data_IF_979101133610
#
_entry.id   IF_979101133610
#
_cell.length_a   1.000
_cell.length_b   1.000
_cell.length_c   1.000
_cell.angle_alpha   90.00
_cell.angle_beta   90.00
_cell.angle_gamma   90.00
#
_symmetry.space_group_name_H-M   'P 1'
#
loop_
_entity.id
_entity.type
_entity.pdbx_description
1 polymer ?
#
# COMPACT_ATOMS: atom_id res chain seq x y z
N UNK A 1 -11.38 -11.58 38.54
CA UNK A 1 -10.35 -11.69 37.81
C UNK A 1 -10.60 -11.43 36.10
N UNK A 2 -11.65 -10.95 35.81
CA UNK A 2 -11.96 -10.51 34.30
C UNK A 2 -12.20 -8.81 34.15
N UNK A 3 -11.46 -7.94 35.39
CA UNK A 3 -11.78 -6.41 35.30
C UNK A 3 -10.43 -6.01 35.25
N UNK A 4 -9.65 -7.16 36.11
CA UNK A 4 -8.23 -6.66 35.59
C UNK A 4 -7.52 -6.86 34.23
N UNK A 5 -8.07 -8.23 33.67
CA UNK A 5 -7.68 -8.54 32.43
C UNK A 5 -7.50 -7.44 31.74
N UNK A 6 -8.94 -6.05 31.20
CA UNK A 6 -9.51 -5.75 30.67
C UNK A 6 -8.68 -4.24 30.97
N UNK A 7 -8.64 -3.94 32.16
CA UNK A 7 -7.93 -2.48 32.44
C UNK A 7 -6.31 -3.02 32.21
N UNK A 8 -5.97 -3.84 32.13
CA UNK A 8 -4.31 -3.96 32.02
C UNK A 8 -4.27 -4.40 30.48
N UNK A 9 -5.26 -5.08 29.74
CA UNK A 9 -5.52 -4.78 28.18
C UNK A 9 -5.60 -3.11 27.29
N UNK A 10 -6.41 -2.64 28.51
CA UNK A 10 -6.49 -1.20 28.27
C UNK A 10 -4.94 -0.60 28.57
N UNK A 11 -4.33 -0.63 29.47
CA UNK A 11 -3.47 -0.30 30.06
C UNK A 11 -1.87 -0.49 29.03
N UNK A 12 -1.81 -1.62 28.87
CA UNK A 12 -1.11 -2.03 27.64
C UNK A 12 -0.88 -1.52 26.43
N UNK A 13 -2.47 -1.25 25.84
CA UNK A 13 -2.74 -0.71 25.06
C UNK A 13 -2.15 1.15 25.31
N UNK A 14 -2.55 2.01 25.73
CA UNK A 14 -2.15 2.46 26.46
C UNK A 14 -0.43 3.26 26.61
N UNK A 15 0.50 2.47 26.83
CA UNK A 15 1.41 2.07 27.20
C UNK A 15 2.71 1.69 25.85
N UNK A 16 1.89 0.77 24.77
CA UNK A 16 2.57 1.56 23.46
C UNK A 16 2.32 2.88 22.91
N UNK A 17 3.22 3.86 23.59
CA UNK A 17 3.44 5.12 22.81
C UNK A 17 3.89 4.94 21.31
N UNK A 18 2.97 5.26 20.43
CA UNK A 18 3.08 5.32 18.81
C UNK A 18 4.40 6.52 18.65
N UNK A 19 5.87 6.14 18.23
CA UNK A 19 6.27 6.91 17.94
C UNK A 19 5.78 7.92 16.57
N UNK A 20 5.49 9.34 16.53
CA UNK A 20 5.14 9.84 15.35
C UNK A 20 6.39 10.27 14.88
N UNK A 21 6.94 10.55 13.59
CA UNK A 21 7.75 11.61 13.23
C UNK A 21 7.68 12.01 11.99
N UNK A 22 7.67 13.19 12.26
CA UNK A 22 7.46 14.25 11.14
C UNK A 22 8.73 14.41 10.09
N UNK A 23 8.56 14.43 9.22
CA UNK A 23 9.69 14.58 8.28
C UNK A 23 9.77 15.38 6.73
N UNK A 24 10.44 16.17 6.74
CA UNK A 24 10.57 17.24 5.60
C UNK A 24 11.34 17.06 4.74
N UNK A 25 11.19 18.00 3.77
CA UNK A 25 11.98 18.25 2.52
C UNK A 25 11.79 17.07 1.93
N UNK A 26 10.67 16.22 1.64
CA UNK A 26 10.28 15.52 0.92
C UNK A 26 9.34 16.30 -0.39
N UNK A 27 9.13 15.04 -1.40
CA UNK A 27 8.43 16.16 -2.58
C UNK A 27 7.16 15.97 -2.30
N UNK A 28 6.66 17.57 -2.40
CA UNK A 28 5.24 17.78 -1.79
C UNK A 28 4.43 17.69 -3.79
N UNK A 29 3.23 17.66 -3.93
CA UNK A 29 2.43 17.51 -4.61
C UNK A 29 1.81 19.29 -4.56
N UNK A 30 2.42 19.55 -6.33
CA UNK A 30 1.00 21.06 -6.34
C UNK A 30 -0.38 20.91 -5.86
N UNK A 31 -0.35 22.43 -5.54
CA UNK A 31 -1.99 22.57 -4.97
C UNK A 31 -3.21 22.56 -6.06
N UNK A 32 -2.56 22.44 -7.01
CA UNK A 32 -3.45 22.40 -8.32
C UNK A 32 -3.54 21.09 -8.79
N UNK A 33 -2.85 20.07 -8.28
CA UNK A 33 -2.90 18.51 -8.87
C UNK A 33 -3.62 17.82 -8.06
N UNK A 34 -4.47 16.83 -9.01
CA UNK A 34 -5.46 15.87 -8.63
C UNK A 34 -4.51 14.51 -8.38
N UNK A 35 -3.46 14.59 -7.82
CA UNK A 35 -2.36 13.43 -7.70
C UNK A 35 -2.50 12.78 -6.39
N UNK A 36 -2.72 13.06 -5.51
CA UNK A 36 -3.42 13.37 -3.76
C UNK A 36 -3.02 11.46 -3.68
N UNK A 37 -3.72 10.60 -3.98
CA UNK A 37 -3.54 9.35 -4.13
C UNK A 37 -2.34 8.79 -4.70
N UNK A 38 -1.64 9.03 -5.97
CA UNK A 38 -0.73 8.38 -5.62
C UNK A 38 0.59 8.90 -5.50
N UNK A 39 0.68 10.06 -4.69
CA UNK A 39 1.60 10.59 -3.28
C UNK A 39 1.53 9.65 -2.52
N UNK A 40 0.18 9.34 -1.61
CA UNK A 40 0.11 9.08 -0.88
C UNK A 40 0.60 7.18 -0.98
N UNK A 41 0.41 6.81 -2.20
CA UNK A 41 0.68 5.52 -2.50
C UNK A 41 2.18 5.12 -2.81
N UNK A 42 2.41 6.32 -2.71
CA UNK A 42 4.17 6.25 -2.96
C UNK A 42 4.79 6.25 -2.28
N UNK A 43 4.45 7.17 -1.18
CA UNK A 43 4.92 7.27 -0.01
C UNK A 43 4.87 5.83 0.83
N UNK A 44 3.89 5.03 1.19
CA UNK A 44 3.10 4.08 1.51
C UNK A 44 3.90 2.79 1.11
N UNK A 45 4.44 2.81 -0.62
CA UNK A 45 5.42 1.46 -1.06
C UNK A 45 6.71 1.80 -0.10
N UNK A 46 7.09 3.47 -0.16
CA UNK A 46 8.45 3.63 0.25
C UNK A 46 9.07 3.36 1.60
N UNK A 47 7.89 3.42 2.56
CA UNK A 47 7.93 3.50 3.91
C UNK A 47 7.87 1.83 3.91
N UNK A 48 6.96 1.01 3.28
CA UNK A 48 6.95 -0.62 3.81
C UNK A 48 8.12 -1.36 2.92
N UNK A 49 8.49 -0.84 2.06
CA UNK A 49 10.10 -1.24 1.55
C UNK A 49 11.29 -0.82 2.56
N UNK A 50 11.17 -0.21 3.35
CA UNK A 50 12.09 0.67 3.84
C UNK A 50 13.34 1.63 2.64
N UNK A 51 12.64 2.17 2.07
CA UNK A 51 13.41 2.72 0.61
C UNK A 51 13.76 4.36 1.54
N UNK A 52 14.55 5.11 0.86
CA UNK A 52 14.75 6.39 1.29
C UNK A 52 13.64 7.23 0.70
N UNK A 53 12.82 8.13 1.59
CA UNK A 53 11.42 9.07 1.20
C UNK A 53 12.45 9.85 -0.10
N UNK A 54 11.53 9.81 -1.11
CA UNK A 54 11.92 10.96 -2.39
C UNK A 54 11.98 12.68 -2.25
N UNK A 55 13.21 12.95 -2.34
CA UNK A 55 12.79 14.63 -2.09
C UNK A 55 12.71 15.22 -3.40
N UNK A 56 13.11 14.81 -4.34
CA UNK A 56 12.62 15.19 -5.48
C UNK A 56 11.55 14.89 -6.09
N UNK A 57 10.86 15.50 -7.26
CA UNK A 57 9.11 15.17 -7.61
C UNK A 57 8.98 14.00 -7.44
N UNK A 58 7.57 13.57 -7.46
CA UNK A 58 7.17 12.30 -7.94
C UNK A 58 6.64 12.54 -9.14
N UNK A 59 7.00 11.61 -10.31
CA UNK A 59 6.49 11.24 -11.34
C UNK A 59 4.73 10.58 -11.27
N UNK A 60 3.98 11.35 -11.13
CA UNK A 60 2.45 10.60 -11.03
C UNK A 60 2.03 9.77 -11.89
N UNK A 61 2.69 10.28 -13.56
CA UNK A 61 2.25 9.68 -14.28
C UNK A 61 2.46 8.03 -14.72
N UNK A 62 4.18 7.93 -14.29
CA UNK A 62 4.61 6.75 -13.99
C UNK A 62 4.23 6.09 -13.27
N UNK A 63 3.93 6.66 -11.98
CA UNK A 63 3.53 5.87 -10.94
C UNK A 63 1.70 5.04 -11.57
N UNK A 64 1.38 5.85 -11.60
CA UNK A 64 -0.03 5.50 -12.41
C UNK A 64 -0.65 4.33 -13.42
N UNK A 65 0.58 4.10 -14.59
CA UNK A 65 0.79 3.47 -15.12
C UNK A 65 1.38 2.31 -14.61
N UNK A 66 2.44 2.03 -13.73
CA UNK A 66 2.97 1.33 -12.82
C UNK A 66 1.49 0.02 -12.21
N UNK A 67 0.57 1.26 -11.30
CA UNK A 67 -0.29 1.05 -10.68
C UNK A 67 -0.97 -0.13 -11.28
N UNK A 68 -1.99 0.21 -12.60
CA UNK A 68 -2.80 0.18 -13.45
C UNK A 68 -2.16 -1.04 -13.58
N UNK A 69 -0.93 -1.57 -14.37
CA UNK A 69 -0.27 -2.66 -14.59
C UNK A 69 -0.09 -3.70 -13.78
N UNK A 70 0.06 -3.06 -12.69
CA UNK A 70 -0.38 -4.29 -11.50
C UNK A 70 -1.66 -4.92 -11.39
N UNK A 71 -2.83 -4.03 -11.23
CA UNK A 71 -3.89 -4.56 -10.72
C UNK A 71 -4.61 -5.12 -12.19
N UNK A 72 -4.23 -4.58 -13.34
CA UNK A 72 -4.61 -5.59 -14.26
C UNK A 72 -3.91 -7.10 -14.38
N UNK A 73 -2.81 -6.86 -14.19
CA UNK A 73 -1.78 -8.41 -13.83
C UNK A 73 -2.20 -8.97 -13.32
N UNK A 74 -2.92 -8.90 -11.46
CA UNK A 74 -3.60 -9.21 -10.87
C UNK A 74 -5.00 -9.90 -10.98
N UNK A 75 -6.08 -8.73 -11.41
CA UNK A 75 -6.72 -9.40 -12.14
C UNK A 75 -6.83 -10.52 -13.25
N UNK A 76 -6.01 -10.51 -13.82
CA UNK A 76 -5.81 -11.47 -14.91
C UNK A 76 -5.44 -12.85 -14.62
N UNK A 77 -4.56 -12.62 -13.33
CA UNK A 77 -4.33 -14.14 -12.53
C UNK A 77 -5.70 -14.61 -11.29
N UNK A 78 -6.37 -13.95 -11.24
CA UNK A 78 -7.58 -13.80 -10.32
C UNK A 78 -8.25 -14.37 -11.12
N UNK A 79 -8.83 -13.83 -12.57
CA UNK A 79 -9.99 -14.62 -13.35
C UNK A 79 -9.57 -16.15 -14.19
N UNK A 80 -7.60 -15.95 -13.99
CA UNK A 80 -7.64 -17.77 -14.11
C UNK A 80 -7.57 -18.49 -13.67
N UNK A 81 -7.46 -17.99 -11.80
CA UNK A 81 -7.77 -19.02 -10.87
C UNK A 81 -9.29 -19.55 -10.66
N UNK A 82 -9.82 -18.38 -10.94
CA UNK A 82 -11.56 -18.40 -10.61
C UNK A 82 -12.55 -19.42 -11.46
N UNK A 83 -11.42 -19.48 -12.75
CA UNK A 83 -11.69 -20.14 -13.76
C UNK A 83 -11.59 -21.93 -13.16
N UNK A 84 -12.36 -22.79 -13.46
CA UNK A 84 -12.23 -24.03 -13.54
C UNK A 84 -11.30 -24.56 -14.31
N UNK A 85 -10.69 -25.72 -14.03
CA UNK A 85 -9.06 -26.41 -14.83
C UNK A 85 -10.29 -26.33 -16.57
N UNK A 86 -9.32 -25.60 -17.29
CA UNK A 86 -10.16 -25.94 -18.29
C UNK A 86 -9.42 -27.41 -18.87
N UNK A 87 -10.54 -28.27 -19.50
CA UNK A 87 -10.03 -29.56 -19.65
C UNK A 87 -8.98 -29.86 -20.87
N UNK A 88 -8.24 -30.10 -20.67
CA UNK A 88 -6.85 -30.58 -21.85
C UNK A 88 -7.73 -31.01 -23.07
N UNK A 89 -8.17 -30.55 -23.85
CA UNK A 89 -8.10 -31.50 -25.27
C UNK A 89 -6.95 -31.83 -25.63
N UNK A 90 -6.38 -33.52 -25.62
CA UNK A 90 -6.22 -34.55 -26.16
C UNK A 90 -6.43 -34.47 -27.63
N UNK A 91 -6.44 -33.87 -28.18
CA UNK A 91 -6.79 -34.66 -29.87
C UNK A 91 -5.63 -35.61 -30.28
N UNK A 92 -5.64 -37.05 -30.22
CA UNK A 92 -5.17 -38.00 -30.76
C UNK A 92 -5.90 -38.09 -31.98
#
# INVERSE_FOLDING_TARGET
MMMLFLADFSLSILQVLFRVEYVTGIAQQDSGSLNCGVFVDVYAEYLSEGLGIPSSGIDAQYHRMRYVTLLCKYGSVKAENDDPPRPRSSFT
#
